data_IF_621932356255
#
_entry.id   IF_621932356255
#
_cell.length_a   1.000
_cell.length_b   1.000
_cell.length_c   1.000
_cell.angle_alpha   90.00
_cell.angle_beta   90.00
_cell.angle_gamma   90.00
#
_symmetry.space_group_name_H-M   'P 1'
#
loop_
_entity.id
_entity.type
_entity.pdbx_description
1 polymer ?
#
# COMPACT_ATOMS: atom_id res chain seq x y z
N UNK A 1 3.94 28.29 -13.85
CA UNK A 1 3.56 27.05 -12.94
C UNK A 1 1.88 26.50 -13.52
N UNK A 2 0.91 27.15 -13.21
CA UNK A 2 -0.41 26.46 -13.28
C UNK A 2 -0.31 25.97 -14.70
N UNK A 3 -0.25 26.76 -15.76
CA UNK A 3 0.09 25.83 -16.97
C UNK A 3 1.10 24.50 -17.56
N UNK A 4 1.81 24.04 -16.57
CA UNK A 4 2.93 23.36 -16.37
C UNK A 4 2.17 21.82 -15.63
N UNK A 5 1.41 22.23 -14.64
CA UNK A 5 0.90 21.32 -13.79
C UNK A 5 0.01 20.62 -14.93
N UNK A 6 -0.90 21.97 -15.68
CA UNK A 6 -1.87 21.21 -15.97
C UNK A 6 -1.59 20.23 -17.71
N UNK A 7 -0.35 20.66 -17.70
CA UNK A 7 0.12 19.97 -19.38
C UNK A 7 0.28 18.33 -18.95
N UNK A 8 0.99 18.41 -17.37
CA UNK A 8 1.43 16.67 -16.91
C UNK A 8 0.09 16.01 -16.49
N UNK A 9 -0.82 16.95 -15.98
CA UNK A 9 -2.21 16.16 -15.96
C UNK A 9 -2.52 16.09 -17.16
N UNK A 10 -2.43 16.53 -17.90
CA UNK A 10 -3.38 16.33 -19.56
C UNK A 10 -2.37 15.21 -19.56
N UNK A 11 -1.04 15.40 -20.15
CA UNK A 11 -0.73 14.31 -20.40
C UNK A 11 -0.53 12.92 -19.31
N UNK A 12 -1.18 12.42 -18.00
CA UNK A 12 -1.20 11.57 -17.71
C UNK A 12 -2.87 10.63 -18.17
N UNK A 13 -3.74 11.68 -18.97
CA UNK A 13 -4.82 11.07 -19.53
C UNK A 13 -4.90 10.68 -20.57
N UNK A 14 -3.84 11.11 -21.67
CA UNK A 14 -3.88 10.29 -22.35
C UNK A 14 -3.47 8.89 -22.96
N UNK A 15 -3.82 8.61 -23.70
CA UNK A 15 -3.27 6.95 -23.91
C UNK A 15 -1.89 6.57 -24.25
N UNK A 16 -1.36 6.09 -23.59
CA UNK A 16 -0.41 5.61 -22.87
C UNK A 16 0.98 5.40 -24.44
N UNK A 17 -0.06 4.96 -25.71
CA UNK A 17 0.96 4.77 -27.14
C UNK A 17 1.33 6.28 -27.78
N UNK A 18 0.56 7.42 -27.08
CA UNK A 18 0.51 8.99 -27.45
C UNK A 18 1.62 9.74 -26.41
N UNK A 19 2.26 8.66 -25.52
CA UNK A 19 3.17 9.41 -24.65
C UNK A 19 4.05 8.61 -24.42
N UNK A 20 4.11 7.54 -24.91
CA UNK A 20 5.71 6.55 -25.31
C UNK A 20 6.89 7.14 -25.15
N UNK A 21 6.91 8.28 -26.43
CA UNK A 21 8.50 8.70 -26.56
C UNK A 21 8.27 9.95 -25.90
N UNK A 22 7.79 10.60 -25.19
CA UNK A 22 7.91 11.70 -23.91
C UNK A 22 8.25 11.36 -22.70
N UNK A 23 7.62 10.34 -22.43
CA UNK A 23 8.21 9.75 -20.84
C UNK A 23 9.38 9.41 -20.66
N UNK A 24 10.33 9.26 -20.96
CA UNK A 24 11.92 8.87 -21.15
C UNK A 24 12.13 10.10 -20.91
N UNK A 25 12.25 11.42 -21.82
CA UNK A 25 12.64 12.98 -21.63
C UNK A 25 12.02 13.39 -20.30
N UNK A 26 10.73 13.18 -19.82
CA UNK A 26 10.29 13.59 -18.53
C UNK A 26 10.89 13.52 -17.22
N UNK A 27 11.37 11.66 -17.50
CA UNK A 27 12.14 11.37 -16.39
C UNK A 27 13.00 12.00 -16.23
N UNK A 28 14.20 12.38 -17.62
CA UNK A 28 15.49 12.49 -17.10
C UNK A 28 15.31 14.47 -17.36
N UNK A 29 14.31 15.08 -17.45
CA UNK A 29 13.84 16.36 -17.08
C UNK A 29 13.66 16.73 -15.73
N UNK A 30 13.15 15.25 -14.83
CA UNK A 30 12.77 15.51 -13.32
C UNK A 30 14.15 15.69 -12.34
N UNK A 31 15.53 14.44 -13.20
CA UNK A 31 16.54 15.02 -12.51
C UNK A 31 17.44 15.97 -12.50
N UNK A 32 17.26 17.18 -13.20
CA UNK A 32 17.53 18.38 -13.96
C UNK A 32 16.91 19.17 -12.86
N UNK A 33 16.06 18.95 -12.11
CA UNK A 33 14.68 19.78 -12.03
C UNK A 33 14.87 20.20 -10.11
N UNK A 34 14.65 21.57 -9.33
CA UNK A 34 14.25 21.31 -8.57
C UNK A 34 12.73 21.82 -7.84
N UNK A 35 12.24 21.52 -6.43
CA UNK A 35 11.48 21.97 -6.36
C UNK A 35 10.03 20.78 -6.69
N UNK A 36 8.48 21.24 -6.89
CA UNK A 36 7.42 20.28 -6.79
C UNK A 36 7.35 19.98 -8.44
N UNK A 37 8.04 20.38 -9.66
CA UNK A 37 8.24 19.89 -10.80
C UNK A 37 8.33 18.28 -11.12
N UNK A 38 9.75 18.28 -10.87
CA UNK A 38 10.08 16.86 -10.26
C UNK A 38 9.17 16.22 -10.47
N UNK A 39 8.34 15.75 -9.45
CA UNK A 39 7.49 14.82 -8.37
C UNK A 39 6.17 14.91 -9.73
N UNK A 40 6.09 16.46 -10.15
CA UNK A 40 4.77 16.45 -11.19
C UNK A 40 5.45 15.25 -12.62
N UNK A 41 6.27 15.52 -12.78
CA UNK A 41 6.81 14.57 -14.23
C UNK A 41 6.74 12.92 -13.71
N UNK A 42 7.59 12.75 -12.85
CA UNK A 42 7.67 11.33 -12.42
C UNK A 42 6.43 10.97 -12.14
N UNK A 43 5.44 11.70 -11.57
CA UNK A 43 3.99 10.77 -11.36
C UNK A 43 3.55 10.41 -12.95
N UNK A 44 3.67 11.34 -13.88
CA UNK A 44 3.19 10.84 -15.73
C UNK A 44 4.22 9.96 -15.46
N UNK A 45 4.74 9.46 -15.47
CA UNK A 45 5.85 8.62 -15.71
C UNK A 45 5.05 7.41 -14.92
N UNK A 46 4.94 7.40 -14.23
CA UNK A 46 4.54 6.14 -12.94
C UNK A 46 3.15 5.92 -13.33
N UNK A 47 2.04 6.91 -13.93
CA UNK A 47 0.99 6.31 -14.20
C UNK A 47 1.38 6.00 -15.75
N UNK A 48 2.03 6.44 -16.31
CA UNK A 48 2.23 5.39 -17.85
C UNK A 48 2.50 4.05 -17.57
N UNK A 49 3.60 3.86 -16.68
CA UNK A 49 3.75 2.37 -16.54
C UNK A 49 2.89 1.79 -16.23
N UNK A 50 2.07 2.58 -15.04
CA UNK A 50 0.94 1.55 -14.50
C UNK A 50 -0.60 1.38 -15.19
N UNK A 51 -0.38 1.64 -16.61
CA UNK A 51 -1.19 1.74 -18.16
C UNK A 51 -1.22 1.26 -19.21
N UNK A 52 -0.12 1.34 -18.90
CA UNK A 52 0.81 0.85 -20.24
C UNK A 52 0.63 -0.65 -20.59
N UNK A 53 0.24 -1.40 -21.88
CA UNK A 53 0.45 -2.79 -21.98
C UNK A 53 1.60 -3.51 -21.88
N UNK A 54 2.50 -2.94 -22.02
CA UNK A 54 4.11 -3.47 -21.85
C UNK A 54 4.85 -2.25 -22.14
N UNK A 55 5.06 -1.60 -20.68
CA UNK A 55 6.02 0.02 -20.72
C UNK A 55 7.49 -0.62 -21.24
N UNK A 56 8.01 0.02 -21.68
CA UNK A 56 9.65 -0.46 -22.24
C UNK A 56 10.52 -0.48 -20.93
N UNK A 57 11.62 -1.43 -20.96
CA UNK A 57 12.24 -1.67 -19.70
C UNK A 57 13.07 -0.92 -18.96
N UNK A 58 13.54 0.14 -20.03
CA UNK A 58 14.79 1.25 -19.70
C UNK A 58 13.83 2.53 -19.63
N UNK A 59 12.62 2.88 -19.87
CA UNK A 59 11.81 3.65 -18.90
C UNK A 59 11.68 3.02 -17.33
N UNK A 60 10.96 1.96 -17.46
CA UNK A 60 10.66 1.55 -16.29
C UNK A 60 12.00 1.31 -14.78
N UNK A 61 13.25 1.83 -15.56
CA UNK A 61 14.35 1.25 -14.58
C UNK A 61 14.86 2.73 -14.70
N UNK A 62 14.90 3.45 -15.52
CA UNK A 62 15.33 4.49 -15.34
C UNK A 62 14.29 5.23 -14.20
N UNK A 63 12.59 5.36 -13.89
CA UNK A 63 11.93 5.77 -13.37
C UNK A 63 12.68 5.11 -11.69
N UNK A 64 12.32 3.94 -11.62
CA UNK A 64 12.78 3.14 -10.32
C UNK A 64 13.71 4.28 -9.90
N UNK A 65 15.06 4.09 -10.35
CA UNK A 65 16.39 4.65 -10.51
C UNK A 65 15.95 6.07 -10.12
N UNK A 66 15.32 6.97 -10.69
CA UNK A 66 15.22 8.37 -10.51
C UNK A 66 14.33 8.13 -8.73
N UNK A 67 12.78 7.92 -9.30
CA UNK A 67 12.67 7.41 -7.23
C UNK A 67 13.40 6.63 -6.27
N UNK A 68 14.00 5.87 -6.95
CA UNK A 68 14.77 5.07 -5.18
C UNK A 68 15.93 6.57 -5.04
N UNK A 69 16.57 7.62 -6.51
CA UNK A 69 17.52 8.40 -5.41
C UNK A 69 16.89 9.68 -4.94
N UNK A 70 15.65 9.59 -5.22
CA UNK A 70 14.90 11.16 -4.36
C UNK A 70 14.01 10.48 -3.17
N UNK A 71 13.37 8.89 -2.79
CA UNK A 71 12.96 8.86 -1.56
C UNK A 71 14.09 8.57 -0.60
N UNK A 72 15.66 8.63 -1.12
CA UNK A 72 17.04 8.43 -0.14
C UNK A 72 16.95 9.76 0.54
N UNK A 73 17.16 11.11 -0.23
CA UNK A 73 17.49 12.23 0.28
C UNK A 73 16.39 13.30 0.43
N UNK A 74 15.03 12.94 0.29
CA UNK A 74 13.92 13.93 0.29
C UNK A 74 13.65 13.97 1.13
N UNK A 75 12.86 15.60 1.66
CA UNK A 75 12.47 15.64 3.14
C UNK A 75 11.29 16.35 3.08
N UNK A 76 10.13 15.94 4.00
CA UNK A 76 8.89 16.31 4.44
C UNK A 76 8.29 16.36 2.83
N UNK A 77 7.67 17.59 2.33
CA UNK A 77 6.49 17.53 0.87
C UNK A 77 7.06 16.76 -0.15
N UNK A 78 9.08 16.86 -0.74
CA UNK A 78 9.14 16.40 -1.40
C UNK A 78 9.43 14.60 -1.43
N UNK A 79 9.28 13.73 -0.31
CA UNK A 79 9.61 12.44 0.44
C UNK A 79 8.21 12.24 0.26
N UNK A 80 6.87 13.07 0.74
CA UNK A 80 5.26 12.97 0.16
C UNK A 80 5.10 12.69 -1.64
N UNK A 81 5.64 13.52 -2.00
CA UNK A 81 5.42 13.36 -3.27
C UNK A 81 6.05 12.69 -3.92
N UNK A 82 7.36 11.95 -3.64
CA UNK A 82 8.03 11.18 -4.26
C UNK A 82 7.25 9.75 -4.12
N UNK A 83 6.75 9.60 -2.51
CA UNK A 83 5.80 8.27 -1.90
C UNK A 83 4.77 8.49 -3.01
N UNK A 84 3.89 9.20 -3.26
CA UNK A 84 2.96 9.53 -3.98
C UNK A 84 3.54 9.18 -5.73
N UNK A 85 3.90 9.34 -6.18
CA UNK A 85 4.80 8.68 -7.84
C UNK A 85 4.80 7.07 -7.45
N UNK A 86 5.22 7.05 -6.49
CA UNK A 86 5.42 5.32 -6.44
C UNK A 86 3.96 4.70 -6.30
N UNK A 87 3.65 4.73 -5.18
CA UNK A 87 2.13 5.06 -4.92
C UNK A 87 1.57 4.83 -6.50
N UNK A 88 1.40 5.58 -7.11
CA UNK A 88 0.78 5.59 -8.73
C UNK A 88 1.38 4.57 -9.38
N UNK A 89 2.29 3.80 -9.23
CA UNK A 89 2.81 3.47 -10.36
C UNK A 89 2.59 1.68 -9.81
N UNK A 90 2.07 1.52 -8.77
CA UNK A 90 2.09 0.17 -7.55
C UNK A 90 0.30 -0.17 -7.71
N UNK A 91 -0.33 1.11 -8.31
CA UNK A 91 -1.91 1.36 -8.06
C UNK A 91 -2.64 0.35 -8.79
N UNK A 92 -1.77 -0.57 -10.22
CA UNK A 92 -1.99 -1.68 -10.72
C UNK A 92 -1.50 -2.80 -10.81
N UNK A 93 -2.56 -4.27 -11.24
CA UNK A 93 -1.20 -5.47 -10.84
C UNK A 93 -0.11 -5.15 -11.94
N UNK A 94 -0.50 -4.69 -13.33
CA UNK A 94 0.66 -4.04 -14.52
C UNK A 94 1.89 -3.64 -14.11
N UNK A 95 1.74 -2.43 -12.92
CA UNK A 95 2.62 -1.55 -12.59
C UNK A 95 3.20 -1.67 -12.04
N UNK A 96 2.89 -2.95 -11.16
CA UNK A 96 3.69 -3.58 -9.76
C UNK A 96 4.09 -4.80 -10.89
N UNK A 97 3.59 -5.17 -11.73
CA UNK A 97 4.56 -6.31 -11.92
C UNK A 97 5.84 -5.59 -13.32
N UNK A 98 5.47 -4.38 -13.87
CA UNK A 98 7.05 -3.58 -14.48
C UNK A 98 7.96 -3.16 -13.46
N UNK A 99 7.26 -2.62 -12.27
CA UNK A 99 8.22 -2.12 -10.95
C UNK A 99 9.10 -3.06 -10.67
N UNK A 100 8.72 -4.12 -10.14
CA UNK A 100 9.39 -5.36 -9.49
C UNK A 100 10.24 -5.94 -10.27
N UNK A 101 10.67 -6.14 -11.64
CA UNK A 101 11.42 -6.49 -12.37
C UNK A 101 12.57 -5.48 -12.12
N UNK A 102 12.54 -4.54 -11.91
CA UNK A 102 13.59 -3.76 -11.86
C UNK A 102 14.28 -3.47 -10.62
N UNK A 103 15.87 -3.24 -10.71
CA UNK A 103 16.68 -3.78 -9.83
C UNK A 103 16.23 -2.27 -8.46
N UNK A 104 16.36 -1.31 -9.01
CA UNK A 104 15.60 -0.31 -8.44
C UNK A 104 14.66 -0.18 -7.37
N UNK A 105 13.83 -0.89 -7.39
CA UNK A 105 12.13 -1.72 -7.06
C UNK A 105 12.60 -1.93 -5.42
N UNK A 106 13.81 -2.94 -5.34
CA UNK A 106 13.76 -2.65 -3.41
C UNK A 106 14.17 -2.31 -2.83
N UNK A 107 15.19 -0.78 -3.49
CA UNK A 107 15.71 0.79 -2.60
C UNK A 107 14.39 1.39 -2.60
N UNK A 108 13.43 1.31 -3.42
CA UNK A 108 11.84 2.01 -2.99
C UNK A 108 11.00 1.44 -2.25
N UNK A 109 10.87 0.41 -2.32
CA UNK A 109 10.23 -0.52 -0.87
C UNK A 109 10.79 -0.40 0.28
N UNK A 110 12.19 -0.74 0.40
CA UNK A 110 12.85 -0.04 1.58
C UNK A 110 12.59 1.21 2.28
N UNK A 111 12.78 2.39 1.02
CA UNK A 111 12.52 4.11 1.30
C UNK A 111 11.00 4.06 1.90
N UNK A 112 9.83 3.76 1.65
CA UNK A 112 8.83 3.52 1.89
C UNK A 112 8.38 2.75 3.59
N UNK A 113 9.23 1.77 3.88
CA UNK A 113 9.36 1.05 4.90
C UNK A 113 9.73 2.36 6.15
N UNK A 114 10.98 2.25 5.84
CA UNK A 114 11.82 4.04 6.34
C UNK A 114 10.55 5.03 6.88
N UNK A 115 10.04 5.37 5.77
CA UNK A 115 9.25 6.14 5.08
C UNK A 115 7.44 6.56 6.26
N UNK A 116 7.48 5.31 6.75
CA UNK A 116 6.05 4.89 7.00
C UNK A 116 6.53 4.80 9.25
N UNK A 117 7.38 4.62 9.48
CA UNK A 117 8.36 4.77 10.89
C UNK A 117 8.66 5.91 10.94
N UNK A 118 8.64 7.04 10.29
CA UNK A 118 8.90 8.65 10.21
C UNK A 118 8.32 8.92 11.50
N UNK A 119 8.93 9.81 11.57
CA UNK A 119 7.38 10.84 12.87
C UNK A 119 6.92 12.19 11.92
N UNK A 120 7.42 12.22 10.47
CA UNK A 120 6.41 13.39 9.64
C UNK A 120 5.11 12.32 8.98
N UNK A 121 3.89 13.12 9.66
CA UNK A 121 2.86 12.45 9.48
C UNK A 121 2.31 12.34 7.97
N UNK A 122 2.53 13.43 6.75
CA UNK A 122 1.74 13.27 5.51
C UNK A 122 2.76 12.19 4.81
N UNK A 123 4.70 12.03 5.64
CA UNK A 123 5.35 11.12 4.80
C UNK A 123 4.63 9.67 5.36
N UNK A 124 4.37 9.52 6.19
CA UNK A 124 3.63 8.21 6.89
C UNK A 124 2.46 8.05 6.26
N UNK A 125 1.52 8.85 5.93
CA UNK A 125 0.47 8.68 5.25
C UNK A 125 0.62 8.21 3.59
N UNK A 126 1.09 8.77 3.25
CA UNK A 126 1.59 8.40 1.68
C UNK A 126 2.65 6.99 1.56
N UNK A 127 3.58 6.72 2.45
CA UNK A 127 3.87 5.36 2.66
C UNK A 127 3.04 4.21 2.96
N UNK A 128 2.11 4.33 3.78
CA UNK A 128 0.97 3.52 3.86
C UNK A 128 -0.03 3.12 2.51
N UNK A 129 -0.16 4.54 2.08
CA UNK A 129 -0.63 4.42 0.80
C UNK A 129 -0.09 2.98 -0.25
N UNK A 130 1.15 3.98 -0.46
CA UNK A 130 1.77 3.37 -1.42
C UNK A 130 2.25 1.67 -1.22
N UNK A 131 2.06 1.05 0.53
CA UNK A 131 2.34 -0.07 0.64
C UNK A 131 0.63 -0.72 0.24
N UNK A 132 -0.31 -0.29 0.64
CA UNK A 132 -1.44 -0.68 0.39
C UNK A 132 -1.84 -0.89 -1.02
N UNK A 133 -1.48 -0.33 -2.01
CA UNK A 133 -1.79 -0.41 -3.20
C UNK A 133 -0.84 -1.46 -3.82
N UNK A 134 0.74 -1.64 -3.44
CA UNK A 134 1.40 -2.79 -3.88
C UNK A 134 1.03 -4.01 -3.19
N UNK A 135 0.43 -4.18 -1.94
CA UNK A 135 0.06 -5.12 -1.45
C UNK A 135 -0.94 -5.72 -2.07
N UNK A 136 -2.51 -4.92 -2.39
CA UNK A 136 -3.32 -5.23 -3.22
C UNK A 136 -3.39 -5.63 -4.71
N UNK A 137 -2.20 -5.15 -5.27
CA UNK A 137 -1.84 -5.40 -6.29
C UNK A 137 -1.46 -6.39 -6.70
N UNK A 138 -0.46 -6.67 -5.73
CA UNK A 138 0.26 -8.61 -5.44
C UNK A 138 -0.35 -9.39 -5.86
N UNK A 139 -2.36 -9.58 -5.43
CA UNK A 139 -2.86 -10.30 -5.20
C UNK A 139 -3.22 -10.77 -6.66
N UNK A 140 -3.85 -10.19 -7.83
CA UNK A 140 -3.48 -10.40 -8.95
C UNK A 140 -1.90 -10.99 -10.39
N UNK A 141 -1.38 -11.16 -9.39
CA UNK A 141 0.15 -11.51 -9.74
C UNK A 141 0.39 -13.18 -9.34
N UNK A 142 0.64 -13.91 -10.24
CA UNK A 142 1.16 -15.88 -9.85
C UNK A 142 1.75 -15.81 -8.56
N UNK A 143 1.86 -17.26 -8.11
CA UNK A 143 2.92 -17.06 -7.00
C UNK A 143 4.08 -17.26 -7.53
N UNK A 144 4.63 -17.18 -8.53
CA UNK A 144 5.85 -17.07 -9.09
C UNK A 144 6.90 -15.60 -8.77
N UNK A 145 5.71 -14.43 -8.89
CA UNK A 145 5.87 -13.15 -8.72
C UNK A 145 5.94 -12.51 -7.34
N UNK A 146 5.04 -13.57 -6.76
CA UNK A 146 5.01 -12.87 -5.07
C UNK A 146 5.00 -13.90 -3.85
N UNK A 147 6.21 -14.10 -3.86
CA UNK A 147 6.78 -15.38 -2.85
C UNK A 147 7.15 -14.49 -1.38
N UNK A 148 6.64 -15.15 0.12
CA UNK A 148 6.88 -14.93 1.19
C UNK A 148 8.36 -14.42 0.98
N UNK A 149 9.06 -13.70 2.47
CA UNK A 149 10.22 -13.05 2.56
C UNK A 149 11.11 -14.26 2.08
N UNK A 150 10.82 -15.25 2.41
CA UNK A 150 11.89 -16.45 2.05
C UNK A 150 11.62 -16.78 1.05
N UNK A 151 10.80 -17.05 0.28
CA UNK A 151 10.74 -17.40 -1.58
C UNK A 151 12.10 -16.98 -1.91
N UNK A 152 12.64 -18.51 -2.54
CA UNK A 152 13.91 -18.75 -3.02
C UNK A 152 14.53 -17.75 -4.55
N UNK A 153 13.85 -17.57 -5.26
CA UNK A 153 13.51 -16.87 -6.36
C UNK A 153 13.86 -14.98 -5.89
N UNK A 154 13.65 -14.61 -4.45
CA UNK A 154 14.55 -13.84 -4.23
C UNK A 154 13.22 -12.25 -4.68
N UNK A 155 12.29 -12.21 -5.59
CA UNK A 155 11.50 -11.55 -6.47
C UNK A 155 10.21 -10.53 -5.46
N UNK A 156 9.98 -11.44 -5.06
CA UNK A 156 8.48 -11.21 -3.94
C UNK A 156 9.04 -10.79 -2.25
N UNK A 157 10.36 -11.25 -2.47
CA UNK A 157 10.62 -11.15 -1.09
C UNK A 157 10.87 -9.75 -0.65
N UNK A 158 11.78 -9.05 -0.99
CA UNK A 158 11.84 -7.17 -0.74
C UNK A 158 10.15 -6.90 -0.18
N UNK A 159 9.10 -6.82 -1.12
CA UNK A 159 8.14 -6.00 -0.53
C UNK A 159 7.55 -6.87 0.61
N UNK A 160 7.65 -8.51 0.44
CA UNK A 160 7.32 -9.05 1.81
C UNK A 160 7.79 -8.88 2.91
N UNK A 161 9.62 -9.26 2.85
CA UNK A 161 10.18 -8.50 4.47
C UNK A 161 9.62 -6.95 4.76
N UNK A 162 9.72 -6.19 3.65
CA UNK A 162 9.42 -4.77 3.97
C UNK A 162 7.71 -4.84 4.76
N UNK A 163 6.65 -5.95 4.48
CA UNK A 163 5.25 -5.54 4.90
C UNK A 163 5.21 -6.53 6.10
N UNK A 164 5.87 -7.57 6.10
CA UNK A 164 6.17 -8.10 7.40
C UNK A 164 6.81 -7.56 8.85
N UNK A 165 8.01 -7.15 8.16
CA UNK A 165 8.92 -5.77 9.12
C UNK A 165 7.95 -4.73 9.41
N UNK A 166 7.19 -4.53 9.14
CA UNK A 166 5.70 -3.39 9.10
C UNK A 166 4.77 -3.63 9.79
N UNK A 167 4.81 -4.89 9.81
CA UNK A 167 3.04 -5.30 10.58
C UNK A 167 2.99 -4.92 12.59
N UNK A 168 3.64 -5.21 13.10
CA UNK A 168 3.74 -4.06 14.56
C UNK A 168 3.52 -2.79 14.47
N UNK A 169 3.81 -2.27 13.64
CA UNK A 169 4.09 -0.67 13.15
C UNK A 169 2.71 -0.75 12.48
N UNK A 170 1.92 -1.46 11.76
CA UNK A 170 0.78 -0.95 11.05
C UNK A 170 -0.36 -1.42 12.15
N UNK A 171 -0.13 -2.40 12.88
CA UNK A 171 -1.30 -2.75 13.67
C UNK A 171 -1.28 -1.87 14.86
N UNK A 172 -0.26 -1.06 15.51
CA UNK A 172 -0.20 0.36 15.95
C UNK A 172 -0.95 1.42 15.77
N UNK A 173 -0.41 1.61 14.54
CA UNK A 173 -1.37 2.53 13.86
C UNK A 173 -3.00 2.38 13.56
N UNK A 174 -2.94 1.40 13.15
CA UNK A 174 -4.52 1.02 13.37
C UNK A 174 -5.32 0.91 14.38
N UNK A 175 -4.60 0.22 15.60
CA UNK A 175 -5.33 0.28 16.93
C UNK A 175 -5.09 1.64 18.19
N UNK A 176 -4.17 1.86 17.80
CA UNK A 176 -3.49 3.19 18.93
C UNK A 176 -3.19 4.22 18.51
N UNK A 177 -3.17 4.83 17.03
CA UNK A 177 -3.22 5.98 16.93
C UNK A 177 -3.99 7.08 17.06
N UNK A 178 -3.89 8.27 17.85
CA UNK A 178 -4.93 8.98 18.16
C UNK A 178 -5.57 9.53 16.49
N UNK A 179 -5.38 9.54 15.76
CA UNK A 179 -4.74 9.98 14.36
C UNK A 179 -5.98 9.00 13.56
N UNK A 180 -6.98 10.01 13.40
CA UNK A 180 -8.26 9.05 12.59
C UNK A 180 -7.91 8.47 10.94
N UNK A 181 -6.85 9.29 10.21
CA UNK A 181 -6.43 8.94 9.20
C UNK A 181 -5.16 7.53 9.15
N UNK A 182 -4.34 7.74 10.23
CA UNK A 182 -3.57 6.73 10.29
C UNK A 182 -3.98 5.51 10.87
N UNK A 183 -4.99 5.46 11.69
CA UNK A 183 -5.67 4.42 11.89
C UNK A 183 -6.82 3.50 10.92
N UNK A 184 -7.26 4.29 9.81
CA UNK A 184 -7.62 4.11 8.82
C UNK A 184 -6.51 3.11 7.64
N UNK A 185 -5.33 4.44 7.48
CA UNK A 185 -4.57 4.04 6.51
C UNK A 185 -3.68 2.84 7.03
N UNK A 186 -3.46 2.30 8.18
CA UNK A 186 -2.86 1.39 9.07
C UNK A 186 -4.28 0.05 8.75
N UNK A 187 -5.36 0.08 8.98
CA UNK A 187 -6.17 -0.58 8.17
C UNK A 187 -6.02 -1.00 7.25
N UNK A 188 -5.91 -0.14 6.93
CA UNK A 188 -6.30 -0.16 5.01
C UNK A 188 -4.88 -1.11 4.56
N UNK A 189 -3.61 -1.21 5.02
CA UNK A 189 -2.71 -1.69 4.80
C UNK A 189 -2.18 -3.24 5.33
N UNK A 190 -2.84 -3.41 6.60
CA UNK A 190 -3.30 -4.82 7.34
C UNK A 190 -4.29 -5.26 6.51
N UNK A 191 -5.36 -4.57 6.02
CA UNK A 191 -6.57 -5.37 5.09
C UNK A 191 -5.81 -5.87 4.15
N UNK A 192 -4.52 -5.42 3.51
CA UNK A 192 -4.15 -5.36 1.68
C UNK A 192 -3.33 -6.71 2.66
N UNK A 193 -2.33 -6.39 3.66
CA UNK A 193 -1.55 -7.51 3.58
C UNK A 193 -2.32 -9.28 4.15
N UNK A 194 -3.70 -8.93 4.49
CA UNK A 194 -4.30 -10.12 4.72
C UNK A 194 -4.80 -10.93 3.59
N UNK A 195 -4.71 -9.94 2.68
CA UNK A 195 -5.02 -10.70 1.05
C UNK A 195 -4.24 -11.63 0.86
N UNK A 196 -2.92 -11.94 1.55
CA UNK A 196 -2.15 -13.03 1.71
C UNK A 196 -1.92 -13.97 2.18
N UNK A 197 -2.02 -15.10 2.74
CA UNK A 197 -2.13 -15.97 3.34
C UNK A 197 -0.80 -15.70 4.41
N UNK A 198 0.82 -15.43 3.80
CA UNK A 198 1.85 -14.94 4.49
C UNK A 198 1.70 -13.54 5.32
N UNK A 199 0.79 -12.75 4.78
CA UNK A 199 0.55 -11.92 5.49
C UNK A 199 -0.31 -11.55 6.67
N UNK A 200 -1.27 -12.61 6.41
CA UNK A 200 -2.53 -12.91 7.54
C UNK A 200 -1.57 -13.46 8.53
N UNK A 201 -0.75 -14.20 8.36
CA UNK A 201 0.15 -15.22 9.44
C UNK A 201 0.63 -14.20 10.07
N UNK A 202 1.49 -13.30 9.17
CA UNK A 202 2.23 -12.13 10.30
C UNK A 202 1.60 -11.49 11.29
N UNK A 203 -0.13 -10.82 10.31
CA UNK A 203 -0.50 -9.58 10.82
C UNK A 203 -0.88 -10.53 12.03
N UNK A 204 -1.74 -11.80 11.94
CA UNK A 204 -2.20 -12.57 13.33
C UNK A 204 -1.47 -12.77 14.40
N UNK A 205 -0.24 -13.25 14.18
CA UNK A 205 0.86 -13.05 15.21
C UNK A 205 1.14 -11.35 15.84
N UNK A 206 1.22 -10.89 15.93
CA UNK A 206 1.06 -9.42 16.16
C UNK A 206 -0.10 -9.39 17.52
N UNK A 207 0.69 -9.15 18.99
CA UNK A 207 0.05 -9.80 19.82
C UNK A 207 -1.44 -8.30 20.04
N UNK A 208 -2.50 -8.73 20.27
CA UNK A 208 -3.89 -7.80 20.59
C UNK A 208 -4.23 -7.98 19.24
N UNK A 209 -3.79 -7.80 18.28
CA UNK A 209 -4.33 -7.65 16.94
C UNK A 209 -5.90 -8.23 16.40
N UNK A 210 -5.94 -8.93 16.75
CA UNK A 210 -7.69 -9.90 16.29
C UNK A 210 -8.59 -9.16 17.59
N UNK A 211 -7.92 -9.05 18.51
CA UNK A 211 -8.69 -8.15 19.75
C UNK A 211 -8.94 -6.91 19.46
N UNK A 212 -7.72 -6.07 19.03
CA UNK A 212 -8.45 -4.91 18.88
C UNK A 212 -8.82 -4.11 17.96
N UNK A 213 -8.63 -5.13 16.64
CA UNK A 213 -9.07 -4.59 15.78
C UNK A 213 -10.92 -5.33 15.49
N UNK A 214 -10.99 -6.61 16.43
CA UNK A 214 -12.52 -6.79 16.60
C UNK A 214 -13.43 -5.58 17.63
N UNK A 215 -12.72 -4.88 18.45
CA UNK A 215 -13.36 -4.12 19.52
C UNK A 215 -14.03 -2.84 18.69
N UNK A 216 -15.21 -3.06 18.89
CA UNK A 216 -16.11 -2.11 18.21
C UNK A 216 -16.44 -0.68 19.15
N UNK A 217 -16.06 -0.73 20.76
CA UNK A 217 -16.25 0.18 21.66
C UNK A 217 -15.45 1.25 21.15
N UNK A 218 -14.41 0.91 20.32
CA UNK A 218 -13.59 2.40 20.36
C UNK A 218 -13.18 3.45 19.02
N UNK A 219 -14.78 2.55 17.84
CA UNK A 219 -14.75 3.06 16.93
C UNK A 219 -15.73 4.18 16.28
N UNK A 220 -15.83 5.52 16.11
CA UNK A 220 -16.62 6.44 16.05
C UNK A 220 -16.27 6.23 14.61
N UNK A 221 -16.76 5.89 13.25
CA UNK A 221 -16.68 6.04 11.97
C UNK A 221 -17.10 4.86 11.23
N UNK A 222 -17.83 5.30 10.43
CA UNK A 222 -18.34 4.20 9.11
C UNK A 222 -17.51 3.50 8.30
N UNK A 223 -16.42 4.50 8.07
CA UNK A 223 -14.99 3.78 7.25
C UNK A 223 -13.97 3.09 8.24
N UNK A 224 -13.93 2.82 9.49
CA UNK A 224 -13.06 2.46 10.42
C UNK A 224 -13.30 1.01 10.54
N UNK A 225 -15.17 0.98 11.01
CA UNK A 225 -15.86 -0.19 10.98
C UNK A 225 -15.80 -0.90 9.70
N UNK A 226 -15.77 -0.52 8.57
CA UNK A 226 -15.66 -0.98 7.60
C UNK A 226 -14.33 -1.45 7.14
N UNK A 227 -13.24 -1.08 7.38
CA UNK A 227 -11.95 -1.77 7.25
C UNK A 227 -11.48 -2.47 7.83
N UNK A 228 -12.23 -2.17 9.45
CA UNK A 228 -12.04 -3.18 10.47
C UNK A 228 -12.47 -4.64 10.29
N UNK A 229 -13.71 -4.43 9.44
CA UNK A 229 -14.48 -5.43 8.97
C UNK A 229 -13.75 -6.22 8.06
N UNK A 230 -13.03 -5.67 6.77
CA UNK A 230 -12.53 -5.98 5.67
C UNK A 230 -11.24 -6.86 6.28
N UNK A 231 -10.46 -6.23 7.27
CA UNK A 231 -9.02 -7.19 7.40
C UNK A 231 -9.64 -8.36 8.61
N UNK A 232 -10.29 -8.90 8.86
CA UNK A 232 -10.81 -9.82 10.08
C UNK A 232 -11.65 -11.03 8.57
N UNK A 233 -12.55 -10.28 7.80
CA UNK A 233 -12.63 -11.27 6.69
C UNK A 233 -11.59 -11.79 5.76
N UNK A 234 -10.85 -10.87 5.45
CA UNK A 234 -9.49 -11.46 4.63
C UNK A 234 -9.03 -12.21 5.25
N UNK A 235 -8.59 -12.43 6.89
CA UNK A 235 -7.85 -13.12 7.29
C UNK A 235 -9.01 -14.70 7.79
N UNK A 236 -9.86 -14.59 7.41
CA UNK A 236 -10.79 -15.36 7.49
C UNK A 236 -10.82 -16.21 5.84
N UNK A 237 -9.86 -15.73 4.91
CA UNK A 237 -10.09 -15.91 3.81
C UNK A 237 -9.20 -17.22 3.49
N UNK A 238 -8.58 -17.18 4.52
CA UNK A 238 -7.32 -18.37 4.57
C UNK A 238 -7.38 -19.87 5.37
N UNK A 239 -7.84 -20.76 5.21
CA UNK A 239 -7.86 -21.71 6.06
C UNK A 239 -6.83 -22.33 7.08
N UNK A 240 -5.43 -21.75 6.65
CA UNK A 240 -4.26 -22.22 7.85
C UNK A 240 -4.63 -21.26 8.87
N UNK A 241 -5.48 -20.16 8.57
CA UNK A 241 -5.42 -19.24 9.94
C UNK A 241 -6.30 -20.02 11.57
N UNK A 242 -6.86 -20.52 11.12
CA UNK A 242 -7.26 -21.45 12.51
C UNK A 242 -6.34 -22.27 12.94
N UNK A 243 -5.15 -22.70 12.32
CA UNK A 243 -4.51 -23.52 13.15
C UNK A 243 -3.05 -22.32 14.16
N UNK A 244 -3.20 -21.02 13.64
CA UNK A 244 -2.57 -20.08 14.27
C UNK A 244 -2.92 -19.23 14.68
N UNK A 245 -4.29 -19.09 15.08
CA UNK A 245 -5.23 -18.18 16.20
C UNK A 245 -6.01 -19.19 17.04
N UNK A 246 -5.67 -20.22 16.32
CA UNK A 246 -6.92 -21.21 17.27
C UNK A 246 -8.26 -20.87 17.48
N UNK A 247 -8.82 -22.44 17.33
CA UNK A 247 -10.40 -22.50 17.20
C UNK A 247 -11.36 -21.56 17.34
N UNK A 248 -11.29 -21.11 18.88
CA UNK A 248 -12.04 -20.18 19.91
C UNK A 248 -11.81 -18.89 19.44
N UNK A 249 -10.50 -18.48 19.25
CA UNK A 249 -10.49 -16.80 18.19
C UNK A 249 -11.07 -16.86 17.08
N UNK A 250 -11.00 -18.15 15.94
CA UNK A 250 -11.52 -18.07 14.95
C UNK A 250 -12.61 -18.19 15.00
N UNK A 251 -13.34 -18.58 15.82
CA UNK A 251 -15.46 -18.71 15.87
C UNK A 251 -15.71 -17.17 16.62
N UNK A 252 -14.97 -16.56 17.36
CA UNK A 252 -14.97 -15.38 17.64
C UNK A 252 -14.80 -14.63 15.95
N UNK A 253 -14.08 -14.43 15.37
CA UNK A 253 -14.11 -13.49 14.24
C UNK A 253 -14.91 -13.92 13.21
N UNK A 254 -15.15 -15.13 13.05
CA UNK A 254 -16.44 -15.50 12.25
C UNK A 254 -17.68 -15.04 12.53
N UNK A 255 -17.97 -15.24 13.94
CA UNK A 255 -19.01 -14.38 14.60
C UNK A 255 -18.81 -12.78 14.30
N UNK A 256 -17.87 -12.26 14.25
CA UNK A 256 -17.85 -10.62 14.00
C UNK A 256 -17.94 -10.61 12.64
N UNK A 257 -17.55 -11.72 11.64
CA UNK A 257 -17.64 -10.69 10.21
C UNK A 257 -19.25 -11.51 10.02
N UNK A 258 -19.90 -12.32 10.71
CA UNK A 258 -21.08 -12.78 10.47
C UNK A 258 -22.26 -11.32 10.96
N UNK A 259 -21.82 -10.89 12.05
CA UNK A 259 -22.68 -9.81 12.53
C UNK A 259 -22.52 -8.70 11.35
N UNK A 260 -21.58 -8.38 10.60
CA UNK A 260 -21.47 -7.01 9.85
C UNK A 260 -20.81 -5.76 10.46
N UNK A 261 -20.65 -4.71 9.76
CA UNK A 261 -19.44 -3.68 10.15
C UNK A 261 -20.06 -2.99 11.36
N UNK A 262 -21.70 -2.89 11.38
CA UNK A 262 -22.74 -2.15 11.77
C UNK A 262 -23.45 -2.84 13.14
N UNK A 263 -22.96 -3.94 13.44
CA UNK A 263 -23.91 -4.95 14.15
C UNK A 263 -23.89 -4.23 16.01
N UNK A 264 -23.08 -3.24 16.38
CA UNK A 264 -23.40 -2.73 17.89
C UNK A 264 -24.39 -1.27 17.91
N UNK A 265 -25.07 -1.64 17.08
CA UNK A 265 -26.53 -0.38 17.22
C UNK A 265 -27.69 -1.17 17.34
N UNK A 266 -27.99 -2.48 17.30
CA UNK A 266 -29.14 -2.88 17.69
C UNK A 266 -29.64 -2.83 18.79
N UNK A 267 -29.98 -2.59 19.99
CA UNK A 267 -30.40 -2.40 21.30
C UNK A 267 -31.61 -1.27 21.44
N UNK A 268 -32.72 -2.27 21.14
CA UNK A 268 -33.80 -1.87 22.26
C UNK A 268 -34.50 -1.11 22.00
N UNK A 269 -35.33 -0.63 20.90
CA UNK A 269 -36.96 0.29 21.14
C UNK A 269 -37.86 -0.54 20.97
N UNK A 270 -38.03 -1.40 21.71
CA UNK A 270 -39.34 -2.50 21.96
C UNK A 270 -40.65 -1.59 22.51
N UNK A 271 -41.46 -0.92 22.07
CA UNK A 271 -42.69 0.02 22.63
C UNK A 271 -43.05 -0.94 23.64
N UNK A 272 -43.72 -0.82 24.64
CA UNK A 272 -44.71 -0.80 25.42
C UNK A 272 -44.54 0.42 26.96
#
# INVERSE_FOLDING_TARGET
MLLQMNAVEVLSLLPPEDCADLIPRLIDTSENLSGALPSCLLLCASRYVAQAPSPPGEIVSKLCASLAARLRVARDQDLVDALSCLAAGLSTPRGLCALSRCEGYAQCVAACGAAAEAPHEPARLAALLAFSNALASLKGLGPGDVGPPDAADGRGGALGRAACGLAALVVSLATKSPVSEQRVGGLCVLSALCLHEWGAKAGVCVEGMVDAVMDLREASGKRLLEERHKVIKNVLSHNAITEVVGPEVHARMQAFVSRGPYAAGGGGGGGK
#
